data_IF_825339264120
#
_entry.id   IF_825339264120
#
_cell.length_a   1.000
_cell.length_b   1.000
_cell.length_c   1.000
_cell.angle_alpha   90.00
_cell.angle_beta   90.00
_cell.angle_gamma   90.00
#
_symmetry.space_group_name_H-M   'P 1'
#
loop_
_entity.id
_entity.type
_entity.pdbx_description
1 polymer ?
#
# COMPACT_ATOMS: atom_id res chain seq x y z
N UNK A 1 4.01 -6.73 7.74
CA UNK A 1 4.70 -5.69 8.14
C UNK A 1 5.65 -5.53 9.09
N UNK A 2 6.45 -4.69 8.83
CA UNK A 2 7.77 -4.66 9.74
C UNK A 2 7.44 -4.51 11.31
N UNK A 3 7.96 -5.05 12.23
CA UNK A 3 6.88 -5.08 13.37
C UNK A 3 7.52 -3.54 14.26
N UNK A 4 8.64 -3.35 13.98
CA UNK A 4 9.03 -2.23 14.61
C UNK A 4 8.18 -0.91 14.29
N UNK A 5 7.07 -0.88 13.47
CA UNK A 5 6.55 0.17 13.38
C UNK A 5 5.55 0.44 14.25
N UNK A 6 4.90 1.48 14.60
CA UNK A 6 3.47 1.72 15.44
C UNK A 6 2.08 1.64 14.50
N UNK A 7 2.53 2.61 13.62
CA UNK A 7 1.67 2.59 12.63
C UNK A 7 1.34 1.40 11.10
N UNK A 8 0.10 0.73 10.92
CA UNK A 8 -0.07 0.11 10.34
C UNK A 8 -0.79 0.71 8.91
N UNK A 9 -0.40 0.97 7.99
CA UNK A 9 -1.03 1.76 6.67
C UNK A 9 -2.26 1.34 5.96
N UNK A 10 -1.61 0.03 6.35
CA UNK A 10 -2.21 -0.87 5.05
C UNK A 10 -3.59 -2.12 6.24
N UNK A 11 -3.70 -1.32 7.21
CA UNK A 11 -4.83 -2.08 7.87
C UNK A 11 -5.87 -2.23 7.71
N UNK A 12 -6.72 -0.95 6.62
CA UNK A 12 -7.81 -1.82 5.99
C UNK A 12 -8.14 -2.65 4.36
N UNK A 13 -7.03 -3.44 5.27
CA UNK A 13 -6.77 -4.14 3.93
C UNK A 13 -6.84 -3.64 2.26
N UNK A 14 -6.49 -4.61 1.68
CA UNK A 14 -6.26 -4.12 -0.70
C UNK A 14 -6.38 -2.96 -0.72
N UNK A 15 -5.79 -2.15 -0.92
CA UNK A 15 -5.64 -1.10 -1.89
C UNK A 15 -5.45 -1.06 -3.41
N UNK A 16 -6.96 -1.19 -4.13
CA UNK A 16 -6.24 -0.91 -5.72
C UNK A 16 -6.54 0.35 -6.67
N UNK A 17 -5.71 0.63 -7.49
CA UNK A 17 -5.77 1.74 -7.78
C UNK A 17 -5.29 1.71 -9.44
N UNK A 18 -6.44 1.75 -10.60
CA UNK A 18 -6.39 2.27 -11.94
C UNK A 18 -6.03 3.46 -12.55
N UNK A 19 -5.32 3.36 -12.85
CA UNK A 19 -5.14 5.01 -13.79
C UNK A 19 -4.30 4.80 -15.30
N UNK A 20 -5.36 5.81 -15.98
CA UNK A 20 -5.82 5.66 -17.41
C UNK A 20 -4.93 6.64 -17.57
N UNK A 21 -4.62 6.80 -19.36
CA UNK A 21 -4.04 7.63 -19.48
C UNK A 21 -4.33 8.84 -19.84
N UNK A 22 -5.29 9.03 -20.39
CA UNK A 22 -6.43 10.35 -19.83
C UNK A 22 -6.59 10.96 -18.63
N UNK A 23 -5.62 10.39 -17.64
CA UNK A 23 -5.57 11.08 -16.65
C UNK A 23 -6.80 10.72 -15.45
N UNK A 24 -8.01 9.79 -15.82
CA UNK A 24 -8.47 9.36 -15.19
C UNK A 24 -8.32 8.40 -14.53
N UNK A 25 -8.84 7.90 -12.97
CA UNK A 25 -8.64 6.60 -12.31
C UNK A 25 -9.87 5.97 -11.29
N UNK A 26 -9.69 4.95 -11.33
CA UNK A 26 -10.75 4.35 -10.04
C UNK A 26 -9.90 3.55 -9.17
N UNK A 27 -10.06 3.70 -7.93
CA UNK A 27 -9.53 3.11 -6.52
C UNK A 27 -10.96 2.38 -6.20
N UNK A 28 -10.47 1.57 -5.66
CA UNK A 28 -10.97 0.66 -4.11
C UNK A 28 -9.94 -0.07 -3.03
N UNK A 29 -10.76 0.11 -2.09
CA UNK A 29 -9.94 -0.16 -0.59
C UNK A 29 -11.49 -1.21 -0.01
N UNK A 30 -10.69 -2.16 0.90
CA UNK A 30 -12.01 -2.69 2.12
C UNK A 30 -12.01 -2.05 2.86
N UNK A 31 -11.36 -1.29 3.48
CA UNK A 31 -11.45 -0.62 4.94
C UNK A 31 -11.42 1.20 4.46
N UNK A 32 -12.12 1.48 3.30
CA UNK A 32 -12.54 2.65 2.91
C UNK A 32 -13.57 2.78 1.83
N UNK A 33 -14.29 3.92 2.11
CA UNK A 33 -15.45 3.77 1.15
C UNK A 33 -16.99 2.73 1.09
N UNK A 34 -16.70 2.02 1.79
CA UNK A 34 -17.38 1.12 1.91
C UNK A 34 -17.31 -0.30 0.75
N UNK A 35 -15.95 -0.36 0.73
CA UNK A 35 -15.20 -1.33 -0.34
C UNK A 35 -15.82 -0.79 -1.66
N UNK A 36 -16.22 -0.41 -1.78
CA UNK A 36 -16.60 0.31 -3.50
C UNK A 36 -15.73 1.04 -4.24
N UNK A 37 -15.94 0.57 -5.58
CA UNK A 37 -14.99 1.35 -6.33
C UNK A 37 -15.34 2.77 -6.54
N UNK A 38 -14.55 3.91 -6.57
CA UNK A 38 -14.92 5.39 -6.69
C UNK A 38 -14.11 6.03 -7.51
N UNK A 39 -14.42 6.87 -7.68
CA UNK A 39 -13.75 7.85 -9.06
C UNK A 39 -13.63 9.24 -8.70
N UNK A 40 -13.87 9.97 -7.43
CA UNK A 40 -14.03 10.87 -6.94
C UNK A 40 -12.35 11.58 -6.78
N UNK A 41 -12.20 12.52 -7.27
CA UNK A 41 -10.66 12.73 -7.13
C UNK A 41 -10.07 12.90 -5.42
N UNK A 42 -10.90 13.12 -4.72
CA UNK A 42 -10.49 13.57 -3.30
C UNK A 42 -10.68 12.28 -3.14
N UNK A 43 -11.07 10.97 -2.88
CA UNK A 43 -11.20 10.10 -2.23
C UNK A 43 -10.06 9.08 -3.34
N UNK A 44 -9.65 9.55 -4.34
CA UNK A 44 -8.46 8.52 -5.33
C UNK A 44 -7.10 9.14 -4.51
N UNK A 45 -7.12 10.57 -3.92
CA UNK A 45 -6.04 11.29 -3.27
C UNK A 45 -5.59 10.81 -2.20
N UNK A 46 -6.43 9.97 -1.21
CA UNK A 46 -6.74 9.42 0.43
C UNK A 46 -5.71 8.20 0.09
N UNK A 47 -6.38 7.52 -1.24
CA UNK A 47 -6.26 6.03 -1.37
C UNK A 47 -4.64 5.94 -1.97
N UNK A 48 -3.80 7.12 -2.64
CA UNK A 48 -3.04 7.00 -3.14
C UNK A 48 -1.81 7.73 -1.89
N UNK A 49 -2.26 8.56 -1.32
CA UNK A 49 -1.51 8.68 -0.02
C UNK A 49 -0.65 7.62 1.30
N UNK A 50 -2.14 6.78 1.16
CA UNK A 50 -2.09 5.51 2.24
C UNK A 50 -1.13 4.60 1.66
N UNK A 51 -1.45 4.14 -0.30
CA UNK A 51 -0.53 3.49 -0.78
C UNK A 51 0.79 4.16 -0.68
N UNK A 52 1.55 5.30 -0.69
CA UNK A 52 2.21 6.20 -0.46
C UNK A 52 3.48 5.81 0.72
N UNK A 53 2.37 5.75 2.13
CA UNK A 53 2.96 5.20 3.32
C UNK A 53 3.23 4.45 3.46
N UNK A 54 2.61 2.95 2.75
CA UNK A 54 2.99 1.85 2.62
C UNK A 54 3.95 1.70 2.38
N UNK A 55 4.24 2.17 0.59
CA UNK A 55 5.35 2.12 0.07
C UNK A 55 6.93 2.69 1.08
N UNK A 56 6.61 3.82 1.66
CA UNK A 56 7.63 4.80 2.21
C UNK A 56 7.96 3.53 3.71
N UNK A 57 7.18 2.70 4.09
CA UNK A 57 7.55 2.09 4.93
C UNK A 57 8.20 0.79 4.95
N UNK A 58 8.02 0.58 3.72
CA UNK A 58 8.47 -0.83 2.87
C UNK A 58 9.70 -1.15 2.68
N UNK A 59 10.32 -2.24 3.25
CA UNK A 59 11.88 -2.39 2.73
C UNK A 59 11.98 -2.74 0.95
N UNK A 60 13.18 -1.75 0.37
CA UNK A 60 13.11 -1.66 -0.85
C UNK A 60 13.26 -3.24 -0.84
N UNK A 61 14.09 -3.37 -2.72
CA UNK A 61 14.04 -4.71 -2.90
C UNK A 61 15.77 -5.61 -2.73
N UNK A 62 16.62 -4.51 -2.28
CA UNK A 62 17.78 -5.04 -1.55
C UNK A 62 17.68 -5.46 0.14
N UNK A 63 16.95 -4.56 0.65
CA UNK A 63 16.96 -4.49 1.80
C UNK A 63 15.78 -5.66 2.37
N UNK A 64 15.00 -6.29 1.44
CA UNK A 64 14.21 -7.55 1.38
C UNK A 64 14.96 -8.89 0.76
N UNK A 65 15.75 -8.53 0.32
CA UNK A 65 16.93 -9.68 -0.16
C UNK A 65 17.74 -9.98 0.91
N UNK A 66 17.94 -9.07 1.34
CA UNK A 66 19.58 -9.18 2.70
C UNK A 66 18.54 -9.56 3.78
N UNK A 67 17.74 -9.30 4.22
CA UNK A 67 16.78 -9.61 5.55
C UNK A 67 15.77 -11.62 4.96
N UNK A 68 15.78 -11.58 3.93
CA UNK A 68 15.52 -12.89 3.50
C UNK A 68 16.70 -13.69 3.65
N UNK A 69 17.53 -13.30 3.09
CA UNK A 69 19.05 -14.26 3.24
C UNK A 69 19.22 -14.57 4.52
N UNK A 70 19.42 -13.26 5.26
CA UNK A 70 19.36 -13.15 6.98
C UNK A 70 18.62 -14.14 7.62
N UNK A 71 17.31 -14.59 7.38
CA UNK A 71 16.45 -15.35 8.13
C UNK A 71 16.60 -16.93 7.77
N UNK A 72 17.17 -17.32 6.65
CA UNK A 72 17.01 -18.28 5.78
C UNK A 72 18.72 -18.85 6.68
N UNK A 73 19.51 -17.92 7.09
CA UNK A 73 20.83 -18.11 7.19
C UNK A 73 20.56 -18.99 8.58
N UNK A 74 19.90 -18.10 9.96
CA UNK A 74 19.26 -18.40 10.86
C UNK A 74 18.91 -19.95 11.58
N UNK A 75 18.42 -21.09 10.43
CA UNK A 75 18.27 -22.16 10.46
C UNK A 75 19.61 -23.31 10.66
#
# INVERSE_FOLDING_TARGET
MPTHREEHPGTGGLIEVLKFPDGSAVGRSEGAFGGRPVSDPKQLRILGLRYGMIRAQALSPRESLAFIEQVLGET
#
